data_IF_552530073548
#
_entry.id   IF_552530073548
#
_cell.length_a   1.000
_cell.length_b   1.000
_cell.length_c   1.000
_cell.angle_alpha   90.00
_cell.angle_beta   90.00
_cell.angle_gamma   90.00
#
_symmetry.space_group_name_H-M   'P 1'
#
loop_
_entity.id
_entity.type
_entity.pdbx_description
1 polymer ?
#
# COMPACT_ATOMS: atom_id res chain seq x y z
N UNK A 1 -23.77 -27.10 18.17
CA UNK A 1 -23.86 -25.57 17.09
C UNK A 1 -22.71 -24.98 16.97
N UNK A 2 -22.34 -24.22 17.92
CA UNK A 2 -21.10 -23.41 16.96
C UNK A 2 -19.71 -23.69 16.75
N UNK A 3 -19.38 -25.23 17.42
CA UNK A 3 -18.24 -26.06 17.15
C UNK A 3 -18.27 -26.95 15.35
N UNK A 4 -20.09 -26.84 15.05
CA UNK A 4 -20.54 -27.82 13.50
C UNK A 4 -20.40 -27.19 12.62
N UNK A 5 -20.67 -25.51 12.85
CA UNK A 5 -20.95 -24.02 12.34
C UNK A 5 -19.74 -23.33 11.61
N UNK A 6 -18.51 -23.75 12.54
CA UNK A 6 -17.17 -23.13 12.16
C UNK A 6 -16.36 -24.58 11.18
N UNK A 7 -16.50 -25.88 11.61
CA UNK A 7 -16.19 -27.02 10.61
C UNK A 7 -16.83 -26.72 9.34
N UNK A 8 -18.32 -26.79 9.58
CA UNK A 8 -18.91 -26.56 8.26
C UNK A 8 -18.41 -25.72 6.90
N UNK A 9 -18.08 -24.31 7.40
CA UNK A 9 -17.98 -23.36 7.25
C UNK A 9 -16.20 -23.38 6.69
N UNK A 10 -15.17 -24.39 7.01
CA UNK A 10 -14.12 -24.31 7.15
C UNK A 10 -13.39 -23.20 7.57
N UNK A 11 -13.93 -22.62 9.02
CA UNK A 11 -13.19 -21.12 9.38
C UNK A 11 -11.98 -21.05 9.63
N UNK A 12 -11.09 -21.70 9.58
CA UNK A 12 -9.70 -21.83 10.05
C UNK A 12 -9.16 -21.35 8.75
N UNK A 13 -9.43 -21.96 7.75
CA UNK A 13 -9.07 -22.00 6.30
C UNK A 13 -9.11 -20.62 5.86
N UNK A 14 -10.45 -20.20 5.84
CA UNK A 14 -11.04 -19.02 5.52
C UNK A 14 -10.38 -17.42 6.47
N UNK A 15 -10.14 -17.83 7.45
CA UNK A 15 -9.38 -16.50 8.63
C UNK A 15 -8.43 -16.84 8.05
N UNK A 16 -7.35 -17.59 7.74
CA UNK A 16 -6.23 -17.91 7.94
C UNK A 16 -5.78 -17.13 6.05
N UNK A 17 -5.98 -17.44 5.11
CA UNK A 17 -6.16 -16.71 3.82
C UNK A 17 -6.93 -15.16 4.43
N UNK A 18 -7.80 -14.59 4.99
CA UNK A 18 -8.02 -13.51 4.84
C UNK A 18 -7.01 -12.36 5.67
N UNK A 19 -6.28 -13.05 6.87
CA UNK A 19 -4.89 -12.75 7.61
C UNK A 19 -3.96 -12.50 7.00
N UNK A 20 -3.79 -13.95 5.57
CA UNK A 20 -2.76 -13.73 5.03
C UNK A 20 -2.26 -12.92 4.17
N UNK A 21 -4.05 -12.97 2.92
CA UNK A 21 -4.18 -11.45 2.17
C UNK A 21 -3.76 -10.14 2.46
N UNK A 22 -4.57 -9.57 3.79
CA UNK A 22 -4.76 -8.54 4.53
C UNK A 22 -3.00 -8.19 4.90
N UNK A 23 -2.33 -9.15 5.08
CA UNK A 23 -0.75 -8.59 5.76
C UNK A 23 0.02 -8.63 4.43
N UNK A 24 -0.05 -9.59 3.65
CA UNK A 24 0.57 -9.34 2.01
C UNK A 24 0.46 -7.88 1.88
N UNK A 25 -0.87 -7.54 1.38
CA UNK A 25 -1.02 -5.91 1.12
C UNK A 25 -0.31 -5.16 2.19
N UNK A 26 -0.83 -5.24 3.52
CA UNK A 26 -0.45 -4.18 4.00
C UNK A 26 1.67 -3.90 3.78
N UNK A 27 2.06 -5.08 3.93
CA UNK A 27 4.30 -5.45 3.67
C UNK A 27 3.56 -4.57 2.27
N UNK A 28 3.42 -4.99 1.12
CA UNK A 28 3.57 -4.24 -0.05
C UNK A 28 3.38 -2.92 -0.34
N UNK A 29 1.87 -2.48 0.06
CA UNK A 29 1.81 -1.05 0.87
C UNK A 29 2.57 -0.32 1.24
N UNK A 30 3.48 -0.35 2.54
CA UNK A 30 4.41 0.06 3.43
C UNK A 30 5.74 0.27 2.45
N UNK A 31 6.17 -1.10 1.65
CA UNK A 31 7.22 -1.24 0.77
C UNK A 31 7.43 0.27 -0.02
N UNK A 32 6.24 0.36 -0.95
CA UNK A 32 5.87 1.08 -1.42
C UNK A 32 5.86 2.60 -1.13
N UNK A 33 5.18 2.82 -0.15
CA UNK A 33 4.74 4.54 0.63
C UNK A 33 5.97 4.48 1.07
N UNK A 34 7.11 3.99 1.13
CA UNK A 34 8.37 3.98 1.78
C UNK A 34 9.22 4.84 0.67
N UNK A 35 9.36 4.05 0.00
CA UNK A 35 10.09 4.28 -1.53
C UNK A 35 9.70 5.83 -1.88
N UNK A 36 8.40 6.21 -2.16
CA UNK A 36 7.75 7.02 -2.52
C UNK A 36 7.74 8.61 -1.65
N UNK A 37 7.35 8.14 -0.35
CA UNK A 37 7.95 9.18 0.61
C UNK A 37 9.11 9.76 0.79
N UNK A 38 10.01 8.21 0.55
CA UNK A 38 11.34 9.42 0.47
C UNK A 38 11.78 10.11 -0.67
N UNK A 39 10.96 9.71 -2.10
CA UNK A 39 11.28 10.01 -3.17
C UNK A 39 11.05 11.87 -3.04
N UNK A 40 9.92 11.93 -2.33
CA UNK A 40 9.02 13.50 -2.24
C UNK A 40 9.95 13.76 -0.74
N UNK A 41 10.52 13.60 0.09
CA UNK A 41 11.25 14.32 1.11
C UNK A 41 11.91 14.62 0.70
N UNK A 42 13.51 13.99 -0.13
CA UNK A 42 15.08 14.24 -0.49
C UNK A 42 15.10 14.90 -2.12
N UNK A 43 14.05 13.78 -2.88
CA UNK A 43 14.53 14.90 -4.23
C UNK A 43 13.61 15.92 -4.52
N UNK A 44 14.51 17.38 -5.25
CA UNK A 44 13.54 18.21 -6.14
C UNK A 44 13.48 17.78 -7.25
N UNK A 45 12.23 17.71 -7.86
CA UNK A 45 12.03 17.47 -9.32
C UNK A 45 11.21 18.21 -10.39
N UNK A 46 10.86 18.86 -11.05
CA UNK A 46 10.13 20.02 -11.69
C UNK A 46 8.54 19.61 -11.44
N UNK A 47 7.85 18.99 -11.41
CA UNK A 47 6.82 18.52 -10.83
C UNK A 47 5.89 18.85 -9.60
N UNK A 48 7.34 18.43 -8.32
CA UNK A 48 6.97 18.17 -7.38
C UNK A 48 5.72 18.55 -6.82
N UNK A 49 5.70 20.20 -6.66
CA UNK A 49 4.40 20.68 -5.95
C UNK A 49 2.59 20.02 -6.78
N UNK A 50 2.59 19.68 -8.02
CA UNK A 50 1.44 19.11 -8.31
C UNK A 50 1.65 17.70 -8.11
N UNK A 51 2.24 17.04 -7.77
CA UNK A 51 2.33 15.33 -7.21
C UNK A 51 1.91 15.74 -5.76
N UNK A 52 2.37 16.80 -5.53
CA UNK A 52 1.95 16.70 -3.76
C UNK A 52 0.61 16.88 -3.52
N UNK A 53 0.17 18.28 -4.32
CA UNK A 53 -1.23 18.14 -4.61
C UNK A 53 -1.93 17.18 -4.56
N UNK A 54 -1.89 16.14 -5.65
CA UNK A 54 -2.59 14.77 -6.25
C UNK A 54 -2.53 14.34 -4.79
N UNK A 55 -1.26 14.01 -4.44
CA UNK A 55 -1.31 13.25 -3.07
C UNK A 55 -2.26 13.63 -2.00
N UNK A 56 -2.50 14.94 -1.35
CA UNK A 56 -3.63 15.61 -0.92
C UNK A 56 -4.84 15.05 -1.15
N UNK A 57 -5.26 14.92 -2.58
CA UNK A 57 -6.83 14.83 -3.01
C UNK A 57 -6.81 13.17 -2.68
N UNK A 58 -5.78 12.26 -3.35
CA UNK A 58 -5.68 10.77 -2.49
C UNK A 58 -6.49 10.88 -1.08
N UNK A 59 -6.01 11.62 -0.43
CA UNK A 59 -6.38 11.44 1.06
C UNK A 59 -7.71 12.28 1.33
N UNK A 60 -8.22 13.12 0.59
CA UNK A 60 -9.60 13.93 1.13
C UNK A 60 -10.15 13.63 -0.11
N UNK A 61 -10.17 12.52 -1.19
CA UNK A 61 -11.30 11.75 -1.96
C UNK A 61 -11.72 10.34 -1.29
N UNK A 62 -13.19 10.24 -1.01
CA UNK A 62 -13.45 9.09 -0.23
C UNK A 62 -13.32 8.25 -1.52
N UNK A 63 -12.93 6.71 -0.56
CA UNK A 63 -13.15 5.47 -1.56
C UNK A 63 -14.36 5.06 -1.99
N UNK A 64 -14.94 5.57 -1.70
CA UNK A 64 -16.25 4.78 -1.89
C UNK A 64 -16.82 5.16 -3.18
N UNK A 65 -16.41 6.46 -3.30
CA UNK A 65 -16.85 6.97 -4.78
C UNK A 65 -16.13 6.64 -5.81
N UNK A 66 -14.82 5.67 -5.93
CA UNK A 66 -14.05 5.15 -6.70
C UNK A 66 -14.37 3.84 -6.61
N UNK A 67 -15.24 3.09 -6.00
CA UNK A 67 -14.85 1.72 -6.08
C UNK A 67 -16.03 0.96 -7.35
N UNK A 68 -16.92 1.87 -7.53
CA UNK A 68 -17.45 1.38 -8.63
C UNK A 68 -16.54 1.45 -10.18
N UNK A 69 -15.76 1.98 -10.12
CA UNK A 69 -14.93 2.50 -11.34
C UNK A 69 -13.99 1.55 -11.15
N UNK A 70 -13.30 1.15 -9.64
CA UNK A 70 -12.03 0.42 -9.14
C UNK A 70 -12.75 -1.02 -9.87
N UNK A 71 -13.81 -1.34 -9.40
CA UNK A 71 -14.34 -2.82 -9.75
C UNK A 71 -14.63 -3.09 -11.19
N UNK A 72 -15.26 -2.20 -12.72
CA UNK A 72 -14.71 -2.12 -13.70
C UNK A 72 -13.56 -2.21 -14.06
N UNK A 73 -12.93 -1.69 -13.84
CA UNK A 73 -11.25 -2.19 -14.18
C UNK A 73 -10.54 -3.46 -14.01
N UNK A 74 -11.40 -3.97 -12.21
CA UNK A 74 -10.72 -5.49 -12.20
C UNK A 74 -11.51 -6.41 -12.93
N UNK A 75 -12.65 -6.20 -13.04
CA UNK A 75 -13.60 -7.10 -14.01
C UNK A 75 -12.78 -7.44 -15.65
N UNK A 76 -12.98 -6.12 -16.32
CA UNK A 76 -12.15 -5.72 -17.53
C UNK A 76 -10.71 -5.71 -17.54
N UNK A 77 -10.02 -6.09 -16.92
CA UNK A 77 -8.61 -5.90 -16.30
C UNK A 77 -7.70 -6.36 -17.42
N UNK A 78 -7.09 -5.16 -18.40
CA UNK A 78 -6.09 -4.81 -19.45
C UNK A 78 -4.49 -4.73 -19.13
N UNK A 79 -3.66 -5.39 -19.65
CA UNK A 79 -2.30 -4.58 -19.43
C UNK A 79 -1.91 -3.91 -20.77
N UNK A 80 -2.28 -2.62 -20.71
CA UNK A 80 -1.79 -2.08 -22.36
C UNK A 80 -2.61 -2.44 -23.26
N UNK A 81 -3.97 -3.31 -22.84
CA UNK A 81 -5.33 -3.67 -24.21
C UNK A 81 -4.53 -4.97 -24.99
N UNK A 82 -3.46 -5.29 -24.51
CA UNK A 82 -3.17 -6.48 -25.42
C UNK A 82 -3.68 -8.26 -24.40
N UNK A 83 -4.47 -8.14 -23.29
CA UNK A 83 -5.41 -9.35 -23.10
C UNK A 83 -6.26 -8.96 -21.82
N UNK A 84 -7.56 -9.51 -21.76
CA UNK A 84 -8.37 -9.02 -20.76
C UNK A 84 -8.46 -10.37 -19.47
N UNK A 85 -7.96 -10.12 -18.51
CA UNK A 85 -8.43 -11.04 -17.78
C UNK A 85 -9.16 -10.37 -16.50
N UNK A 86 -9.78 -11.44 -15.96
CA UNK A 86 -10.82 -10.83 -14.79
C UNK A 86 -10.29 -11.31 -13.35
N UNK A 87 -10.25 -10.60 -12.60
CA UNK A 87 -9.30 -10.23 -11.40
C UNK A 87 -10.56 -9.86 -9.98
N UNK A 88 -11.70 -9.83 -10.66
CA UNK A 88 -12.61 -10.16 -9.47
C UNK A 88 -12.70 -11.51 -9.04
N UNK A 89 -12.83 -11.46 -7.42
CA UNK A 89 -13.15 -12.94 -6.74
C UNK A 89 -10.97 -13.33 -6.98
N UNK A 90 -10.54 -12.76 -6.54
CA UNK A 90 -8.83 -13.22 -6.49
C UNK A 90 -8.30 -11.91 -5.46
N UNK A 91 -7.31 -12.61 -5.09
CA UNK A 91 -6.01 -11.52 -4.64
C UNK A 91 -5.34 -10.48 -5.17
N UNK A 92 -4.97 -10.74 -6.52
CA UNK A 92 -4.51 -9.69 -7.10
C UNK A 92 -5.30 -8.55 -7.19
N UNK A 93 -6.48 -8.66 -7.21
CA UNK A 93 -7.87 -7.70 -7.07
C UNK A 93 -7.31 -6.66 -6.13
N UNK A 94 -6.39 -6.68 -4.81
CA UNK A 94 -5.89 -5.78 -3.58
C UNK A 94 -4.73 -5.98 -3.63
N UNK A 95 -4.07 -7.32 -4.28
CA UNK A 95 -2.37 -6.77 -4.19
C UNK A 95 -1.86 -5.73 -5.01
N UNK A 96 -2.55 -5.58 -6.47
CA UNK A 96 -2.14 -4.91 -7.02
C UNK A 96 -2.20 -3.22 -6.83
N UNK A 97 -4.08 -2.78 -6.70
CA UNK A 97 -3.47 -1.69 -5.76
C UNK A 97 -2.63 -1.24 -4.59
N UNK A 98 -1.90 -2.71 -3.71
CA UNK A 98 -0.93 -2.36 -2.79
C UNK A 98 0.00 -2.05 -3.37
N UNK A 99 0.74 -2.75 -4.09
CA UNK A 99 2.16 -2.84 -5.02
C UNK A 99 2.09 -1.11 -5.82
N UNK A 100 1.23 -1.03 -6.39
CA UNK A 100 1.17 0.35 -7.26
C UNK A 100 0.91 1.38 -6.46
N UNK A 101 0.96 1.32 -4.93
CA UNK A 101 1.05 3.09 -4.34
C UNK A 101 -0.22 3.34 -3.98
N UNK A 102 -1.71 2.71 -4.93
CA UNK A 102 -3.23 2.83 -4.83
C UNK A 102 -3.96 1.79 -3.80
N UNK A 103 -3.03 1.52 -2.81
CA UNK A 103 -4.12 0.88 -1.80
C UNK A 103 -4.68 1.65 -0.61
N UNK A 104 -5.52 0.98 0.16
CA UNK A 104 -5.91 1.28 0.99
C UNK A 104 -5.63 2.52 1.39
N UNK A 105 -6.12 3.97 1.47
CA UNK A 105 -5.53 4.89 2.24
C UNK A 105 -3.76 5.62 2.05
N UNK A 106 -3.70 4.65 1.00
CA UNK A 106 -2.06 4.71 0.36
C UNK A 106 -1.60 6.69 0.70
N UNK A 107 -2.21 7.26 0.27
CA UNK A 107 -1.88 8.77 0.58
C UNK A 107 -1.48 9.18 1.76
N UNK A 108 -2.43 8.75 2.60
CA UNK A 108 -1.69 9.29 4.33
C UNK A 108 -0.43 8.16 4.03
N UNK A 109 -0.24 6.99 3.87
CA UNK A 109 0.81 6.11 4.37
C UNK A 109 2.35 7.16 3.73
N UNK A 110 2.37 7.37 2.48
CA UNK A 110 3.05 8.05 1.82
C UNK A 110 3.05 9.24 3.11
N UNK A 111 2.61 10.09 2.67
CA UNK A 111 2.46 11.60 3.85
C UNK A 111 3.12 11.09 5.03
N UNK A 112 2.63 10.03 5.56
CA UNK A 112 3.62 9.25 7.42
C UNK A 112 5.09 9.39 6.56
N UNK A 113 5.18 8.54 5.81
CA UNK A 113 6.97 8.77 5.51
C UNK A 113 7.75 9.98 5.11
N UNK A 114 6.57 10.77 3.98
CA UNK A 114 7.08 12.59 3.73
C UNK A 114 7.63 13.08 5.25
N UNK A 115 6.90 12.89 6.26
CA UNK A 115 7.10 13.54 7.12
C UNK A 115 7.71 12.89 8.10
N UNK A 116 8.24 11.94 8.31
CA UNK A 116 8.66 11.17 8.75
C UNK A 116 10.44 11.76 8.36
N UNK A 117 10.70 11.49 6.84
CA UNK A 117 12.07 11.04 6.03
C UNK A 117 12.20 12.97 6.53
N UNK A 118 11.49 13.88 6.19
CA UNK A 118 11.97 15.11 6.74
C UNK A 118 12.43 15.53 7.76
N UNK A 119 12.26 14.51 8.92
CA UNK A 119 12.88 15.00 10.40
C UNK A 119 14.25 14.35 10.16
N UNK A 120 14.62 13.35 9.80
CA UNK A 120 16.21 12.65 9.85
C UNK A 120 16.84 13.45 9.23
N UNK A 121 18.15 14.00 10.06
CA UNK A 121 19.13 15.12 9.68
C UNK A 121 20.05 14.50 8.38
N UNK A 122 19.86 15.52 6.83
CA UNK A 122 20.50 15.30 5.93
C UNK A 122 21.91 14.80 6.19
N UNK A 123 22.50 14.78 7.50
CA UNK A 123 24.16 14.86 7.65
C UNK A 123 23.82 13.31 7.62
N UNK A 124 23.44 12.69 7.88
CA UNK A 124 23.18 10.80 7.57
C UNK A 124 23.39 10.41 5.68
N UNK A 125 22.63 11.40 5.04
CA UNK A 125 23.25 11.29 3.69
C UNK A 125 24.51 11.57 3.16
N UNK A 126 24.67 12.74 3.53
CA UNK A 126 26.18 13.46 3.14
C UNK A 126 27.48 12.87 3.47
N UNK A 127 27.34 11.71 4.59
CA UNK A 127 28.14 11.48 5.32
C UNK A 127 28.34 10.02 4.44
N UNK A 128 27.39 9.16 4.44
CA UNK A 128 27.49 7.93 3.21
C UNK A 128 28.08 8.68 1.76
N UNK A 129 27.59 9.68 1.33
CA UNK A 129 28.05 10.32 0.33
C UNK A 129 29.62 10.60 0.00
N UNK A 130 30.40 10.61 1.14
CA UNK A 130 31.68 10.79 1.37
C UNK A 130 32.41 9.47 1.54
N UNK A 131 31.58 8.60 1.94
CA UNK A 131 31.84 7.13 2.27
C UNK A 131 32.10 6.25 0.78
N UNK A 132 31.59 7.32 -0.26
CA UNK A 132 31.12 6.78 -1.74
C UNK A 132 30.06 5.81 -2.14
N UNK A 133 28.96 5.77 -0.89
CA UNK A 133 27.70 5.03 -0.73
C UNK A 133 27.07 5.53 -1.60
N UNK A 134 26.63 5.29 -3.15
CA UNK A 134 25.50 5.30 -4.03
C UNK A 134 24.14 5.64 -3.35
N UNK A 135 23.55 6.28 -3.92
CA UNK A 135 22.04 6.77 -3.41
C UNK A 135 20.97 5.90 -3.21
N UNK A 136 21.21 4.26 -3.82
CA UNK A 136 20.13 3.35 -3.12
C UNK A 136 21.10 2.52 -2.56
N UNK A 137 22.11 2.61 -2.14
CA UNK A 137 22.81 2.02 -1.03
C UNK A 137 22.37 2.84 0.44
N UNK A 138 22.85 4.22 -0.26
CA UNK A 138 22.10 5.18 1.55
C UNK A 138 21.24 5.04 1.66
N UNK A 139 19.54 4.97 0.64
CA UNK A 139 18.54 4.45 1.17
C UNK A 139 18.28 3.14 2.11
N UNK A 140 18.82 1.87 1.54
CA UNK A 140 18.53 0.79 2.01
C UNK A 140 19.76 0.63 3.48
N UNK A 141 20.86 0.65 3.29
CA UNK A 141 22.03 0.31 4.19
C UNK A 141 21.76 1.62 5.66
N UNK A 142 21.27 2.83 5.12
CA UNK A 142 21.44 4.15 6.82
C UNK A 142 20.03 4.22 6.77
N UNK A 143 19.37 4.49 5.90
CA UNK A 143 17.88 5.57 6.08
C UNK A 143 17.15 4.07 6.59
N UNK A 144 16.66 3.17 5.42
CA UNK A 144 15.62 1.85 6.38
C UNK A 144 16.26 1.57 7.55
N UNK A 145 17.08 1.51 8.03
CA UNK A 145 17.44 1.01 9.05
C UNK A 145 17.11 2.24 9.89
N UNK A 146 17.15 3.47 10.17
CA UNK A 146 17.08 4.41 10.61
C UNK A 146 15.39 5.07 10.66
N UNK A 147 14.59 3.49 10.16
CA UNK A 147 13.23 4.32 9.82
C UNK A 147 12.32 2.89 10.45
N UNK A 148 12.91 1.99 11.08
CA UNK A 148 11.71 1.10 11.63
C UNK A 148 10.86 1.13 12.05
N UNK A 149 10.98 2.16 13.27
CA UNK A 149 9.78 2.65 13.74
C UNK A 149 9.01 3.43 13.16
N UNK A 150 9.22 4.23 11.71
CA UNK A 150 8.33 4.40 10.84
C UNK A 150 7.58 3.62 10.02
N UNK A 151 8.43 2.31 9.57
CA UNK A 151 7.98 1.16 8.83
C UNK A 151 6.55 0.96 10.11
N UNK A 152 6.85 0.56 11.47
CA UNK A 152 6.31 -0.20 12.10
C UNK A 152 4.84 0.20 12.11
N UNK A 153 4.54 1.89 11.95
CA UNK A 153 3.56 2.35 12.00
C UNK A 153 2.88 2.35 10.98
N UNK A 154 3.43 2.65 10.10
CA UNK A 154 2.49 2.80 8.76
C UNK A 154 2.18 1.24 8.18
N UNK A 155 3.04 0.09 8.69
CA UNK A 155 2.90 -1.30 8.61
C UNK A 155 1.43 -1.51 9.29
N UNK A 156 1.16 -1.31 11.03
CA UNK A 156 0.42 -1.62 11.40
C UNK A 156 -0.82 -0.64 11.27
N UNK A 157 -1.03 0.66 10.45
CA UNK A 157 -1.96 1.35 10.23
C UNK A 157 -2.49 0.34 8.78
N UNK A 158 -1.66 0.30 7.91
CA UNK A 158 -2.12 -0.34 6.63
C UNK A 158 -2.76 -1.74 6.78
N UNK A 159 -1.62 -2.69 8.01
CA UNK A 159 -2.62 -3.39 8.37
C UNK A 159 -4.27 -3.62 9.05
N UNK A 160 -4.46 -2.91 9.69
CA UNK A 160 -5.80 -2.16 10.38
C UNK A 160 -6.49 -1.84 9.41
N UNK A 161 -6.16 -0.85 8.47
CA UNK A 161 -6.92 -0.52 7.17
C UNK A 161 -7.45 -1.43 6.81
N UNK A 162 -6.64 -2.45 6.15
CA UNK A 162 -7.46 -4.17 5.17
C UNK A 162 -7.71 -4.57 5.76
N UNK A 163 -7.57 -4.76 7.52
CA UNK A 163 -8.68 -5.44 8.18
C UNK A 163 -9.92 -4.98 8.18
N UNK A 164 -9.99 -3.58 8.14
CA UNK A 164 -11.51 -2.67 8.64
C UNK A 164 -12.06 -2.49 7.69
N UNK A 165 -11.45 -3.01 6.04
CA UNK A 165 -11.63 -2.45 4.58
C UNK A 165 -13.07 -3.64 4.22
N UNK A 166 -14.35 -3.71 4.74
CA UNK A 166 -15.11 -4.57 4.29
C UNK A 166 -15.40 -4.18 3.45
N UNK A 167 -16.11 -2.76 2.85
CA UNK A 167 -16.62 -2.28 1.98
C UNK A 167 -15.77 -2.84 0.88
N UNK A 168 -14.71 -2.20 0.18
CA UNK A 168 -13.97 -2.99 -1.03
C UNK A 168 -13.94 -4.18 -0.85
N UNK A 169 -13.78 -4.68 0.21
CA UNK A 169 -13.57 -6.52 -0.07
C UNK A 169 -14.65 -7.06 -0.46
N UNK A 170 -16.24 -6.88 0.05
CA UNK A 170 -17.08 -7.08 -0.29
C UNK A 170 -17.85 -6.95 -1.82
N UNK A 171 -17.23 -5.94 -2.24
CA UNK A 171 -17.56 -5.70 -3.90
C UNK A 171 -16.89 -6.33 -4.89
N UNK A 172 -15.67 -6.45 -4.35
CA UNK A 172 -13.93 -7.40 -5.08
C UNK A 172 -14.37 -8.87 -5.30
N UNK A 173 -14.90 -8.91 -3.90
CA UNK A 173 -14.85 -10.98 -3.06
C UNK A 173 -16.61 -10.97 -3.09
N UNK A 174 -17.67 -11.40 -4.15
CA UNK A 174 -18.66 -11.55 -4.38
C UNK A 174 -18.73 -12.44 -4.21
N UNK A 175 -19.26 -14.11 -3.59
CA UNK A 175 -19.54 -14.93 -3.85
C UNK A 175 -21.16 -15.03 -4.24
N UNK A 176 -21.06 -14.60 -5.49
CA UNK A 176 -22.91 -15.21 -5.95
C UNK A 176 -22.08 -16.16 -6.59
N UNK A 177 -22.03 -17.53 -6.12
CA UNK A 177 -22.52 -18.98 -5.87
C UNK A 177 -23.00 -19.88 -5.11
#
# INVERSE_FOLDING_TARGET
MIKQTAKAMNFGKALFSTVSVNLVCAAMQTVVCMFTGYGFARYRFRFKKLFFAVLLLTIIVPQQIILMSQYSQFRYFSIFGIFEINLINTPFSMYLPAAMGSGIRSGLMILIFILFFRTLPPELENAAEIDGCGTFRTFIEIIIPNSVNAIAVVFLFSAVFYWNDYYTTSALYNDSR
#
